data_IF_176166735948
#
_entry.id   IF_176166735948
#
_cell.length_a   1.000
_cell.length_b   1.000
_cell.length_c   1.000
_cell.angle_alpha   90.00
_cell.angle_beta   90.00
_cell.angle_gamma   90.00
#
_symmetry.space_group_name_H-M   'P 1'
#
loop_
_entity.id
_entity.type
_entity.pdbx_description
1 polymer ?
#
# COMPACT_ATOMS: atom_id res chain seq x y z
N UNK A 1 7.47 26.14 -33.97
CA UNK A 1 6.09 25.10 -33.61
C UNK A 1 7.33 24.52 -32.58
N UNK A 2 7.42 24.42 -31.74
CA UNK A 2 8.04 24.07 -30.50
C UNK A 2 7.61 22.81 -30.01
N UNK A 3 8.06 21.43 -30.44
CA UNK A 3 7.98 20.42 -29.58
C UNK A 3 8.02 20.74 -28.10
N UNK A 4 6.31 20.00 -27.59
CA UNK A 4 6.51 20.19 -25.93
C UNK A 4 7.43 19.17 -24.97
N UNK A 5 8.23 19.85 -24.34
CA UNK A 5 9.35 18.92 -24.19
C UNK A 5 8.55 17.83 -23.11
N UNK A 6 9.30 16.82 -22.98
CA UNK A 6 8.77 15.53 -22.36
C UNK A 6 8.84 15.83 -21.13
N UNK A 7 9.40 16.45 -20.35
CA UNK A 7 9.02 16.89 -19.18
C UNK A 7 8.00 17.19 -18.67
N UNK A 8 7.14 18.55 -19.66
CA UNK A 8 6.01 19.31 -19.33
C UNK A 8 4.66 18.29 -19.53
N UNK A 9 4.76 17.05 -20.70
CA UNK A 9 3.79 16.23 -20.83
C UNK A 9 3.79 14.95 -19.73
N UNK A 10 4.76 14.79 -18.90
CA UNK A 10 5.20 13.81 -17.72
C UNK A 10 3.72 14.63 -16.47
N UNK A 11 4.39 15.86 -16.27
CA UNK A 11 3.03 16.80 -15.11
C UNK A 11 2.15 16.63 -15.97
N UNK A 12 1.67 16.89 -16.81
CA UNK A 12 0.16 16.88 -16.95
C UNK A 12 -0.64 15.30 -16.80
N UNK A 13 0.28 14.32 -17.10
CA UNK A 13 -0.70 13.16 -17.13
C UNK A 13 -0.11 12.61 -15.44
N UNK A 14 0.68 13.27 -14.23
CA UNK A 14 0.66 12.99 -12.84
C UNK A 14 -1.02 12.51 -12.80
N UNK A 15 -1.17 12.21 -11.38
CA UNK A 15 -2.09 12.13 -10.69
C UNK A 15 -2.53 13.19 -10.06
N UNK A 16 -3.67 13.55 -9.61
CA UNK A 16 -3.59 15.14 -8.94
C UNK A 16 -3.14 15.15 -8.05
N UNK A 17 -3.25 13.69 -7.00
CA UNK A 17 -2.31 14.17 -5.56
C UNK A 17 -0.84 14.65 -5.62
N UNK A 18 -0.29 13.88 -6.88
CA UNK A 18 1.30 14.20 -6.87
C UNK A 18 1.59 15.88 -7.35
N UNK A 19 0.37 16.11 -8.27
CA UNK A 19 0.73 17.74 -8.54
C UNK A 19 0.29 18.14 -7.43
N UNK A 20 -0.90 17.76 -6.47
CA UNK A 20 -0.82 19.33 -5.09
C UNK A 20 -0.08 18.80 -4.46
N UNK A 21 0.96 17.34 -3.96
CA UNK A 21 2.07 17.51 -3.26
C UNK A 21 3.81 18.22 -3.59
N UNK A 22 3.34 18.14 -5.13
CA UNK A 22 4.55 18.76 -5.79
C UNK A 22 4.38 20.12 -6.68
N UNK A 23 3.75 20.73 -6.20
CA UNK A 23 3.59 22.06 -6.59
C UNK A 23 3.33 22.97 -5.67
N UNK A 24 4.21 23.59 -5.57
CA UNK A 24 4.46 24.93 -4.86
C UNK A 24 3.66 26.09 -4.92
N UNK A 25 3.23 26.23 -6.27
CA UNK A 25 2.11 27.23 -6.53
C UNK A 25 0.70 26.80 -5.93
N UNK A 26 0.76 25.63 -5.25
CA UNK A 26 -0.87 25.21 -4.52
C UNK A 26 -0.49 25.49 -3.47
N UNK A 27 0.59 26.02 -2.81
CA UNK A 27 0.68 27.00 -1.20
C UNK A 27 -0.09 28.13 -0.84
N UNK A 28 -0.08 28.51 -2.52
CA UNK A 28 -0.98 30.11 -2.68
C UNK A 28 -2.13 30.09 -2.99
N UNK A 29 -2.76 28.87 -3.52
CA UNK A 29 -4.48 28.71 -3.67
C UNK A 29 -5.23 28.54 -1.97
N UNK A 30 -5.75 29.85 -1.66
CA UNK A 30 -6.41 30.27 -1.01
C UNK A 30 -6.91 28.98 -0.39
N UNK A 31 -7.01 28.05 0.85
CA UNK A 31 -7.76 26.98 1.17
C UNK A 31 -7.10 25.80 1.04
N UNK A 32 -5.88 25.68 0.89
CA UNK A 32 -5.46 24.32 0.87
C UNK A 32 -3.98 24.28 2.05
N UNK A 33 -4.10 23.81 2.84
CA UNK A 33 -2.82 23.77 4.34
C UNK A 33 -2.50 22.87 4.03
N UNK A 34 -0.97 22.45 3.88
CA UNK A 34 -0.31 21.76 3.82
C UNK A 34 -0.57 20.92 4.69
N UNK A 35 -0.52 19.33 4.89
CA UNK A 35 -0.75 18.25 6.08
C UNK A 35 0.17 18.53 6.74
N UNK A 36 0.11 18.48 8.16
CA UNK A 36 1.12 18.62 9.33
C UNK A 36 1.07 17.05 10.22
N UNK A 37 -0.12 16.60 10.25
CA UNK A 37 -0.36 15.39 10.86
C UNK A 37 -0.20 14.31 10.20
N UNK A 38 0.50 13.49 9.90
CA UNK A 38 0.70 12.64 8.56
C UNK A 38 0.58 11.14 9.44
N UNK A 39 -0.02 10.08 8.40
CA UNK A 39 0.25 8.75 9.04
C UNK A 39 1.19 7.99 8.02
N UNK A 40 1.81 6.90 8.16
CA UNK A 40 2.57 5.99 7.09
C UNK A 40 2.50 4.94 7.83
N UNK A 41 1.96 4.09 6.73
CA UNK A 41 1.60 2.77 6.78
C UNK A 41 2.62 1.62 5.83
N UNK A 42 2.97 0.70 6.41
CA UNK A 42 3.78 0.08 5.47
C UNK A 42 3.48 -1.26 5.87
N UNK A 43 3.31 -2.32 4.35
CA UNK A 43 2.40 -3.52 4.80
C UNK A 43 3.36 -4.71 3.47
N UNK A 44 3.82 -5.59 4.21
CA UNK A 44 5.03 -6.36 3.30
C UNK A 44 4.16 -7.19 3.01
N UNK A 45 4.45 -7.77 1.78
CA UNK A 45 4.00 -9.00 1.01
C UNK A 45 3.97 -10.45 1.84
N UNK A 46 3.34 -11.62 1.15
CA UNK A 46 3.58 -12.50 2.09
C UNK A 46 5.08 -12.89 1.63
N UNK A 47 5.62 -13.72 2.69
CA UNK A 47 7.14 -14.48 3.07
C UNK A 47 6.58 -16.03 3.42
N UNK A 48 7.48 -16.82 2.82
CA UNK A 48 7.36 -18.06 3.37
C UNK A 48 8.59 -17.93 4.37
N UNK A 49 8.09 -18.40 5.69
CA UNK A 49 9.04 -18.53 6.72
C UNK A 49 10.15 -19.89 6.82
N UNK A 50 10.06 -20.72 5.83
CA UNK A 50 10.56 -22.17 5.70
C UNK A 50 11.85 -21.57 4.67
N UNK A 51 11.67 -20.68 3.59
CA UNK A 51 12.65 -20.45 2.93
C UNK A 51 13.27 -19.18 3.39
N UNK A 52 13.16 -18.19 4.31
CA UNK A 52 14.02 -17.32 5.13
C UNK A 52 14.80 -17.71 6.03
N UNK A 53 14.39 -19.03 6.54
CA UNK A 53 15.25 -19.77 7.32
C UNK A 53 17.06 -20.35 6.81
N UNK A 54 16.64 -20.11 5.75
CA UNK A 54 17.97 -21.07 4.73
C UNK A 54 18.34 -19.64 4.15
N UNK A 55 17.86 -18.83 3.95
CA UNK A 55 18.93 -17.75 3.07
C UNK A 55 18.81 -16.67 4.10
N UNK A 56 20.17 -16.39 4.12
CA UNK A 56 20.67 -15.34 5.05
C UNK A 56 19.86 -13.71 4.44
N UNK A 57 19.59 -13.87 5.46
CA UNK A 57 18.66 -12.25 5.16
C UNK A 57 17.60 -12.29 4.90
N UNK A 58 16.67 -13.23 5.86
CA UNK A 58 14.65 -12.72 6.26
C UNK A 58 14.42 -11.53 6.15
N UNK A 59 13.57 -10.93 5.15
CA UNK A 59 13.45 -9.17 5.48
C UNK A 59 12.85 -9.15 6.84
N UNK A 60 13.23 -9.11 7.88
CA UNK A 60 12.86 -8.92 9.16
C UNK A 60 12.69 -7.14 8.80
N UNK A 61 11.46 -6.65 9.20
CA UNK A 61 11.50 -5.13 9.39
C UNK A 61 11.26 -4.45 7.60
N UNK A 62 10.45 -5.49 6.58
CA UNK A 62 9.75 -4.89 5.41
C UNK A 62 9.10 -4.64 5.63
N UNK A 63 7.78 -4.24 6.55
CA UNK A 63 6.57 -2.99 6.76
C UNK A 63 7.53 -1.82 6.69
N UNK A 64 8.63 -1.65 8.30
CA UNK A 64 9.19 -0.74 8.63
C UNK A 64 9.74 0.06 8.17
N UNK A 65 10.53 -0.98 6.71
CA UNK A 65 11.33 -0.43 5.65
C UNK A 65 10.37 0.57 4.76
N UNK A 66 9.40 0.08 4.17
CA UNK A 66 8.37 0.77 3.27
C UNK A 66 7.78 2.27 4.08
N UNK A 67 7.39 2.10 5.53
CA UNK A 67 6.52 3.11 6.01
C UNK A 67 8.08 4.13 6.04
N UNK A 68 9.56 4.04 6.73
CA UNK A 68 10.59 4.45 6.62
C UNK A 68 11.03 5.67 5.39
N UNK A 69 10.93 4.51 4.39
CA UNK A 69 11.13 4.84 2.83
C UNK A 69 10.16 6.05 2.53
N UNK A 70 8.94 5.80 2.95
CA UNK A 70 7.78 6.66 2.03
C UNK A 70 7.81 7.95 3.25
N UNK A 71 7.87 7.72 4.21
CA UNK A 71 8.34 9.53 5.41
C UNK A 71 9.33 9.48 4.55
N UNK A 72 10.56 9.13 4.38
CA UNK A 72 11.98 10.21 4.10
C UNK A 72 11.38 10.81 3.26
N UNK A 73 10.60 10.22 1.89
CA UNK A 73 10.10 10.85 0.43
C UNK A 73 9.40 11.56 0.62
N UNK A 74 8.59 11.42 1.87
CA UNK A 74 7.22 12.98 2.29
C UNK A 74 7.99 14.07 2.58
N UNK A 75 9.10 13.74 3.59
CA UNK A 75 9.85 14.71 4.10
C UNK A 75 10.99 15.77 3.26
N UNK A 76 11.42 14.83 2.15
CA UNK A 76 12.00 15.68 1.25
C UNK A 76 11.62 16.69 0.60
N UNK A 77 10.03 15.54 -0.11
CA UNK A 77 9.05 16.69 -0.90
C UNK A 77 8.89 17.58 -0.30
N UNK A 78 8.12 17.99 0.95
CA UNK A 78 7.88 18.90 1.90
C UNK A 78 9.18 19.68 2.04
N UNK A 79 10.07 19.77 2.20
CA UNK A 79 11.49 20.31 2.21
C UNK A 79 11.85 21.36 1.12
N UNK A 80 11.62 20.40 -0.18
CA UNK A 80 11.67 20.86 -1.53
C UNK A 80 10.94 22.30 -1.80
N UNK A 81 9.49 21.97 -1.18
CA UNK A 81 8.37 22.77 -1.16
C UNK A 81 8.54 24.04 0.35
N UNK A 82 9.52 24.16 0.61
CA UNK A 82 9.83 25.25 1.72
C UNK A 82 9.67 24.97 2.89
N UNK A 83 8.79 23.11 3.69
CA UNK A 83 8.05 23.26 4.38
C UNK A 83 8.93 21.87 4.92
N UNK A 84 9.62 22.27 6.55
CA UNK A 84 10.25 21.56 7.36
C UNK A 84 8.86 20.41 8.34
N UNK A 85 9.00 19.28 8.22
CA UNK A 85 8.47 18.40 9.06
C UNK A 85 9.32 17.63 9.57
N UNK A 86 9.19 18.24 11.21
CA UNK A 86 9.52 17.33 12.53
C UNK A 86 9.32 15.90 12.46
N UNK A 87 9.77 15.73 13.44
CA UNK A 87 10.05 14.07 13.75
C UNK A 87 8.16 13.66 14.08
N UNK A 88 7.72 14.80 14.93
CA UNK A 88 6.33 14.58 15.59
C UNK A 88 5.39 14.56 14.38
N UNK A 89 5.21 15.07 13.26
CA UNK A 89 4.65 15.34 12.34
C UNK A 89 4.14 14.41 11.51
N UNK A 90 5.32 13.32 11.48
CA UNK A 90 4.76 11.58 10.70
C UNK A 90 4.88 10.56 11.79
N UNK A 91 3.81 10.33 11.84
CA UNK A 91 3.76 8.65 12.58
C UNK A 91 4.31 7.61 11.71
N UNK A 92 4.96 6.36 12.29
CA UNK A 92 5.02 5.65 11.12
C UNK A 92 4.46 4.05 11.95
N UNK A 93 3.49 3.60 10.84
CA UNK A 93 2.51 2.31 11.51
C UNK A 93 3.29 0.91 10.45
N UNK A 94 4.24 0.64 11.14
CA UNK A 94 4.55 -1.26 10.66
C UNK A 94 4.31 -2.52 11.12
N UNK A 95 3.33 -3.18 10.97
CA UNK A 95 3.13 -4.61 11.66
C UNK A 95 3.75 -5.60 10.46
N UNK A 96 3.87 -6.44 11.51
CA UNK A 96 4.55 -7.66 10.60
C UNK A 96 3.56 -9.02 11.27
N UNK A 97 2.89 -9.50 9.94
CA UNK A 97 1.67 -10.73 10.71
C UNK A 97 1.73 -11.38 9.28
N UNK A 98 2.09 -12.95 9.64
CA UNK A 98 1.62 -13.65 8.02
C UNK A 98 1.04 -14.42 8.90
N UNK A 99 0.12 -14.92 7.40
CA UNK A 99 -1.19 -15.76 7.09
C UNK A 99 -2.00 -15.36 5.96
N UNK A 100 -3.25 -15.78 6.09
CA UNK A 100 -4.13 -15.47 4.74
C UNK A 100 -4.76 -13.98 4.93
N UNK A 101 -5.11 -13.07 3.85
CA UNK A 101 -5.58 -12.01 3.27
C UNK A 101 -6.10 -10.84 5.12
N UNK A 102 -7.29 -11.98 4.79
CA UNK A 102 -8.46 -11.82 5.82
C UNK A 102 -8.00 -11.37 7.21
N UNK A 103 -7.09 -12.61 7.76
CA UNK A 103 -6.68 -12.33 8.95
C UNK A 103 -5.51 -11.92 9.02
N UNK A 104 -4.17 -11.34 7.93
CA UNK A 104 -3.63 -10.57 8.50
C UNK A 104 -4.21 -8.92 8.71
N UNK A 105 -5.50 -8.87 7.81
CA UNK A 105 -6.06 -7.35 7.90
C UNK A 105 -6.72 -7.36 9.29
N UNK A 106 -7.35 -8.50 10.12
CA UNK A 106 -7.90 -8.31 11.41
C UNK A 106 -6.59 -8.44 12.64
N UNK A 107 -5.38 -9.12 12.07
CA UNK A 107 -4.47 -8.73 12.78
C UNK A 107 -3.75 -7.50 13.34
N UNK A 108 -3.67 -6.98 11.78
CA UNK A 108 -3.43 -5.36 11.67
C UNK A 108 -4.19 -4.48 12.38
N UNK A 109 -5.69 -4.27 12.18
CA UNK A 109 -6.37 -3.70 12.71
C UNK A 109 -6.53 -3.89 14.40
N UNK A 110 -6.53 -5.05 15.36
CA UNK A 110 -6.36 -5.03 16.28
C UNK A 110 -5.58 -4.76 16.96
N UNK A 111 -3.86 -4.64 16.17
CA UNK A 111 -2.51 -4.26 16.25
C UNK A 111 -2.65 -3.04 16.73
N UNK A 112 -3.67 -2.55 15.71
CA UNK A 112 -3.56 -0.50 15.92
C UNK A 112 -4.20 -0.58 16.93
N UNK A 113 -5.83 -0.79 17.47
CA UNK A 113 -6.27 -0.47 18.67
C UNK A 113 -5.34 -0.91 19.99
N UNK A 114 -4.73 -2.28 19.93
CA UNK A 114 -3.68 -1.96 21.16
C UNK A 114 -2.79 -1.08 21.04
N UNK A 115 -2.42 -0.25 20.32
CA UNK A 115 -1.02 1.12 20.22
C UNK A 115 -1.96 2.65 20.18
N UNK A 116 -2.21 2.66 21.73
CA UNK A 116 -3.21 4.19 21.40
C UNK A 116 -2.46 5.24 20.89
N UNK A 117 -0.76 5.27 21.20
CA UNK A 117 -0.04 6.07 19.93
C UNK A 117 -0.64 6.56 18.31
N UNK A 118 -1.03 5.04 17.94
CA UNK A 118 -1.14 4.87 16.61
C UNK A 118 -2.67 4.66 16.48
N UNK A 119 -3.41 4.76 17.26
CA UNK A 119 -5.41 5.24 17.41
C UNK A 119 -5.35 6.84 17.53
N UNK A 120 -4.37 7.73 18.14
CA UNK A 120 -4.40 8.81 18.35
C UNK A 120 -3.49 9.57 17.41
N UNK A 121 -2.32 8.76 16.86
CA UNK A 121 -2.34 9.82 15.04
C UNK A 121 -2.93 9.37 14.35
N UNK A 122 -3.60 7.98 13.89
CA UNK A 122 -4.81 7.75 12.97
C UNK A 122 -5.91 9.03 12.96
N UNK A 123 -6.59 9.25 14.53
CA UNK A 123 -7.26 10.25 14.55
C UNK A 123 -7.58 11.83 14.18
N UNK A 124 -6.08 11.75 14.12
CA UNK A 124 -5.86 13.07 14.14
C UNK A 124 -5.04 13.47 12.77
N UNK A 125 -5.11 12.44 11.94
CA UNK A 125 -4.45 12.76 10.82
C UNK A 125 -4.65 13.39 10.02
N UNK A 126 -4.31 14.62 9.16
CA UNK A 126 -4.55 15.11 8.14
C UNK A 126 -4.30 14.66 6.76
N UNK A 127 -3.49 13.53 6.18
CA UNK A 127 -3.02 12.58 4.90
C UNK A 127 -2.57 11.10 6.24
N UNK A 128 -2.66 10.48 5.41
CA UNK A 128 -2.83 8.95 5.85
C UNK A 128 -1.78 8.27 3.90
N UNK A 129 -0.73 8.21 3.67
CA UNK A 129 -0.19 6.97 3.04
C UNK A 129 0.27 5.69 3.06
N UNK A 130 -0.34 4.91 2.30
CA UNK A 130 -0.12 3.42 2.41
C UNK A 130 1.28 3.08 1.57
N UNK A 131 1.87 2.11 2.02
CA UNK A 131 3.26 1.61 1.12
C UNK A 131 2.95 0.07 1.16
N UNK A 132 2.85 -0.19 0.10
CA UNK A 132 1.93 -1.54 0.52
C UNK A 132 3.02 -2.51 -0.85
N UNK A 133 3.35 -3.85 -0.93
CA UNK A 133 3.84 -4.78 -1.77
C UNK A 133 3.05 -6.52 -1.29
N UNK A 134 2.82 -6.51 -2.90
CA UNK A 134 2.17 -7.70 -3.14
C UNK A 134 0.98 -8.04 -2.65
N UNK A 135 0.76 -9.58 -1.84
CA UNK A 135 -0.12 -9.88 -0.36
C UNK A 135 -0.74 -8.02 -0.15
N UNK A 136 0.41 -7.46 0.60
CA UNK A 136 0.17 -6.68 1.49
C UNK A 136 -0.88 -5.40 0.55
N UNK A 137 -0.96 -5.42 -0.65
CA UNK A 137 -1.79 -4.40 -1.33
C UNK A 137 -3.11 -4.74 -1.00
N UNK A 138 -3.38 -6.07 -1.32
CA UNK A 138 -4.99 -6.29 -0.64
C UNK A 138 -5.24 -6.53 1.21
N UNK A 139 -4.50 -6.69 1.74
CA UNK A 139 -4.52 -6.54 3.37
C UNK A 139 -4.49 -4.96 3.37
N UNK A 140 -3.47 -4.33 2.87
CA UNK A 140 -3.73 -2.60 3.03
C UNK A 140 -5.03 -2.51 2.35
N UNK A 141 -5.64 -2.54 1.24
CA UNK A 141 -7.42 -2.13 0.70
C UNK A 141 -8.33 -2.65 2.02
N UNK A 142 -7.75 -4.13 2.42
CA UNK A 142 -9.01 -4.25 3.65
C UNK A 142 -9.05 -3.63 5.15
N UNK A 143 -7.56 -3.52 5.63
CA UNK A 143 -7.19 -2.52 6.50
C UNK A 143 -7.63 -0.82 6.56
N UNK A 144 -7.64 -0.40 5.06
CA UNK A 144 -8.33 0.92 5.16
C UNK A 144 -9.64 0.90 4.76
N UNK A 145 -10.65 -0.10 4.31
CA UNK A 145 -12.06 -0.20 4.31
C UNK A 145 -12.16 0.07 5.71
N UNK A 146 -11.93 -0.95 6.65
CA UNK A 146 -12.12 -0.95 7.62
C UNK A 146 -11.92 0.26 8.76
N UNK A 147 -10.75 0.57 8.69
CA UNK A 147 -10.44 1.96 9.84
C UNK A 147 -11.75 3.04 9.23
N UNK A 148 -12.09 3.19 7.64
CA UNK A 148 -13.34 4.07 7.56
C UNK A 148 -14.43 3.18 8.25
N UNK A 149 -14.97 2.09 8.04
CA UNK A 149 -15.91 1.64 8.43
C UNK A 149 -16.26 1.99 9.87
N UNK A 150 -15.16 1.15 10.87
CA UNK A 150 -15.08 1.90 12.06
C UNK A 150 -15.09 2.77 12.55
N UNK A 151 -14.83 3.96 11.41
CA UNK A 151 -15.00 5.94 12.16
C UNK A 151 -13.78 6.03 12.28
N UNK A 152 -12.17 4.85 12.56
CA UNK A 152 -11.21 5.58 12.86
C UNK A 152 -10.33 6.44 12.25
N UNK A 153 -10.84 6.30 10.80
CA UNK A 153 -10.36 7.51 9.72
C UNK A 153 -11.70 8.09 9.26
N UNK A 154 -11.51 9.28 9.37
CA UNK A 154 -13.10 10.30 8.18
C UNK A 154 -12.07 10.60 7.31
N UNK A 155 -13.15 10.47 5.97
CA UNK A 155 -12.30 10.92 4.51
C UNK A 155 -12.86 12.23 4.01
N UNK A 156 -13.64 12.89 5.15
CA UNK A 156 -13.74 14.20 5.09
C UNK A 156 -13.13 15.15 6.07
N UNK A 157 -11.74 14.68 6.80
CA UNK A 157 -10.97 15.57 7.64
C UNK A 157 -9.77 14.75 6.94
N UNK A 158 -9.26 13.67 6.48
CA UNK A 158 -8.52 12.96 6.66
C UNK A 158 -7.89 12.20 5.02
N UNK A 159 -6.57 13.07 4.04
CA UNK A 159 -6.61 12.52 2.77
C UNK A 159 -5.94 11.42 2.80
N UNK A 160 -6.24 10.14 2.04
CA UNK A 160 -5.65 9.06 1.87
C UNK A 160 -5.22 8.87 0.34
N UNK A 161 -3.83 8.39 0.36
CA UNK A 161 -3.32 7.97 -0.80
C UNK A 161 -2.79 6.07 -0.57
N UNK A 162 -2.77 5.03 -1.22
CA UNK A 162 -2.33 3.74 -1.64
C UNK A 162 -1.48 4.12 -2.60
N UNK A 163 -0.15 3.42 -2.10
CA UNK A 163 0.53 2.72 -3.15
C UNK A 163 0.97 1.56 -2.96
N UNK A 164 0.76 0.65 -4.26
CA UNK A 164 0.78 -0.74 -3.84
C UNK A 164 1.87 -0.77 -5.20
N UNK A 165 2.65 -1.74 -4.98
CA UNK A 165 4.30 -2.20 -5.67
C UNK A 165 3.87 -3.94 -5.76
N UNK A 166 4.01 -4.12 -7.10
CA UNK A 166 3.54 -5.50 -7.49
C UNK A 166 2.21 -6.18 -6.75
N UNK A 167 1.16 -5.67 -6.75
CA UNK A 167 -0.29 -6.22 -6.10
C UNK A 167 -0.32 -7.15 -6.73
N UNK A 168 -1.07 -8.52 -5.72
CA UNK A 168 -1.25 -9.51 -6.54
C UNK A 168 -3.26 -9.57 -6.57
N UNK A 169 -3.59 -8.50 -7.50
CA UNK A 169 -5.10 -8.20 -7.42
C UNK A 169 -5.31 -9.49 -8.46
N UNK A 170 -4.63 -10.23 -9.32
CA UNK A 170 -5.60 -11.16 -10.50
C UNK A 170 -4.60 -12.53 -9.65
N UNK A 171 -4.33 -12.73 -8.53
CA UNK A 171 -3.20 -13.92 -8.66
C UNK A 171 -1.49 -13.96 -9.50
N UNK A 172 -1.00 -15.16 -8.56
CA UNK A 172 0.21 -14.95 -9.39
C UNK A 172 0.46 -15.66 -11.02
N UNK A 173 1.47 -16.17 -11.67
CA UNK A 173 1.93 -16.65 -12.80
C UNK A 173 1.39 -18.10 -12.36
N UNK A 174 0.09 -18.13 -13.14
CA UNK A 174 -0.01 -19.99 -13.41
C UNK A 174 0.94 -20.94 -13.21
N UNK A 175 2.67 -20.52 -14.30
CA UNK A 175 3.19 -21.71 -14.44
C UNK A 175 4.35 -21.50 -13.15
N UNK A 176 3.87 -20.67 -12.02
CA UNK A 176 4.73 -20.80 -10.97
C UNK A 176 3.84 -22.53 -10.42
N UNK A 177 3.42 -22.66 -10.28
CA UNK A 177 2.47 -23.97 -10.27
C UNK A 177 3.46 -25.00 -10.91
N UNK A 178 3.87 -25.35 -11.77
CA UNK A 178 4.34 -26.24 -12.97
C UNK A 178 6.00 -26.01 -12.86
N UNK A 179 6.90 -24.74 -12.64
CA UNK A 179 7.81 -24.72 -12.83
C UNK A 179 8.95 -24.87 -11.70
N UNK A 180 8.24 -24.95 -10.23
CA UNK A 180 9.26 -25.10 -9.50
C UNK A 180 9.32 -26.39 -8.99
N UNK A 181 10.31 -26.77 -9.32
CA UNK A 181 11.54 -28.27 -8.76
C UNK A 181 11.04 -28.03 -7.17
N UNK A 182 11.23 -29.01 -6.86
CA UNK A 182 11.04 -29.88 -5.81
C UNK A 182 10.86 -28.99 -3.75
N UNK A 183 12.27 -27.90 -4.24
CA UNK A 183 12.26 -27.18 -3.12
C UNK A 183 11.61 -26.20 -2.97
N UNK A 184 9.66 -25.80 -4.01
CA UNK A 184 8.92 -24.91 -3.63
C UNK A 184 7.74 -25.96 -3.04
N UNK A 185 7.74 -26.90 -3.20
CA UNK A 185 6.28 -27.33 -3.14
C UNK A 185 5.87 -27.57 -1.87
N UNK A 186 6.49 -27.37 -0.55
CA UNK A 186 6.33 -26.90 0.45
C UNK A 186 5.73 -25.79 1.12
N UNK A 187 5.99 -25.11 -0.40
CA UNK A 187 5.74 -23.53 -0.26
C UNK A 187 4.02 -23.13 -0.36
N UNK A 188 3.83 -24.19 -0.94
CA UNK A 188 2.19 -24.12 -1.67
C UNK A 188 1.41 -24.94 -0.84
N UNK A 189 2.06 -25.40 0.28
CA UNK A 189 1.29 -26.07 1.67
C UNK A 189 0.20 -25.62 2.42
N UNK A 190 0.80 -23.80 2.49
CA UNK A 190 0.45 -23.08 3.53
C UNK A 190 -0.87 -22.43 2.85
N UNK A 191 -1.53 -22.34 3.64
CA UNK A 191 -3.27 -22.09 3.28
C UNK A 191 -2.93 -20.45 2.60
N UNK A 192 -2.30 -19.53 3.50
CA UNK A 192 -1.82 -18.07 2.51
C UNK A 192 -1.31 -18.48 1.01
N UNK A 193 -0.69 -19.17 0.90
CA UNK A 193 -0.14 -19.47 -0.68
C UNK A 193 -1.20 -19.85 -1.38
N UNK A 194 -2.06 -20.75 -0.75
CA UNK A 194 -3.40 -21.54 -1.82
C UNK A 194 -4.17 -20.13 -2.17
N UNK A 195 -4.55 -19.72 -1.03
CA UNK A 195 -5.64 -18.01 -1.18
C UNK A 195 -4.67 -17.27 -2.42
N UNK A 196 -3.41 -16.89 -2.39
CA UNK A 196 -3.01 -16.23 -3.87
C UNK A 196 -3.50 -16.69 -5.08
N UNK A 197 -3.53 -18.19 -4.96
CA UNK A 197 -4.44 -18.64 -6.42
C UNK A 197 -5.83 -18.49 -6.84
N UNK A 198 -6.43 -18.15 -5.87
CA UNK A 198 -8.07 -18.01 -5.42
C UNK A 198 -8.58 -16.35 -6.27
N UNK A 199 -6.99 -15.51 -5.76
CA UNK A 199 -7.42 -14.12 -6.79
C UNK A 199 -7.35 -14.13 -8.29
N UNK A 200 -7.02 -15.17 -9.18
CA UNK A 200 -7.64 -15.82 -10.54
C UNK A 200 -9.15 -15.77 -10.91
N UNK A 201 -9.67 -16.23 -10.07
CA UNK A 201 -11.42 -16.43 -9.94
C UNK A 201 -11.78 -15.06 -9.51
N UNK A 202 -12.54 -14.12 -10.42
CA UNK A 202 -13.24 -12.84 -10.02
C UNK A 202 -14.10 -13.60 -8.80
N UNK A 203 -14.73 -14.85 -9.02
CA UNK A 203 -16.14 -15.49 -7.67
C UNK A 203 -15.29 -15.88 -6.64
N UNK A 204 -14.47 -16.14 -6.77
CA UNK A 204 -14.02 -16.33 -5.10
C UNK A 204 -14.29 -15.67 -4.07
N UNK A 205 -13.98 -15.81 -2.95
CA UNK A 205 -14.66 -15.19 -1.44
C UNK A 205 -13.53 -13.95 -1.79
N UNK A 206 -12.24 -14.49 -1.61
CA UNK A 206 -11.28 -13.32 -1.16
C UNK A 206 -11.06 -12.23 -2.37
N UNK A 207 -11.43 -12.31 -3.66
CA UNK A 207 -11.36 -11.72 -4.62
C UNK A 207 -13.36 -10.81 -4.35
N UNK A 208 -13.73 -11.18 -4.19
CA UNK A 208 -15.19 -10.37 -4.02
C UNK A 208 -14.89 -9.54 -2.65
N UNK A 209 -14.42 -10.04 -1.58
CA UNK A 209 -14.47 -9.34 -0.07
C UNK A 209 -13.08 -8.12 -1.25
N UNK A 210 -12.12 -8.45 -1.56
CA UNK A 210 -10.88 -7.27 -2.26
C UNK A 210 -11.82 -6.30 -2.80
N UNK A 211 -12.52 -6.61 -4.03
CA UNK A 211 -13.36 -6.05 -4.68
C UNK A 211 -14.01 -5.01 -3.50
N UNK A 212 -15.05 -5.40 -2.85
CA UNK A 212 -15.79 -5.03 -1.98
C UNK A 212 -15.11 -3.50 -1.13
N UNK A 213 -14.03 -3.67 -0.52
CA UNK A 213 -13.18 -3.40 0.27
C UNK A 213 -12.81 -2.26 -1.12
N UNK A 214 -12.09 -2.12 -1.60
CA UNK A 214 -11.48 -1.42 -2.71
C UNK A 214 -12.57 -0.59 -3.12
N UNK A 215 -13.71 -0.85 -3.90
CA UNK A 215 -15.11 0.21 -4.09
C UNK A 215 -15.23 0.93 -2.70
N UNK A 216 -15.03 0.70 -1.80
CA UNK A 216 -15.19 1.52 -0.26
C UNK A 216 -13.87 2.32 -0.37
N UNK A 217 -12.67 2.19 -0.23
CA UNK A 217 -11.64 3.01 0.21
C UNK A 217 -12.00 4.23 -1.51
N UNK A 218 -12.23 3.65 -2.87
CA UNK A 218 -12.33 4.91 -3.46
C UNK A 218 -13.65 5.70 -3.39
N UNK A 219 -15.13 5.19 -3.08
CA UNK A 219 -15.93 5.87 -2.74
C UNK A 219 -15.41 6.87 -1.62
N UNK A 220 -13.99 6.82 -0.88
CA UNK A 220 -14.36 7.36 -0.12
C UNK A 220 -13.04 8.22 -0.24
N UNK A 221 -12.35 8.64 -1.24
CA UNK A 221 -11.42 9.25 -2.14
C UNK A 221 -10.18 9.30 -1.83
N UNK A 222 -10.10 8.04 -1.43
CA UNK A 222 -8.47 7.01 -1.41
C UNK A 222 -8.20 7.43 -2.59
N UNK A 223 -6.31 7.83 -2.90
CA UNK A 223 -5.80 7.93 -4.03
C UNK A 223 -5.30 6.87 -4.70
N UNK A 224 -5.30 5.71 -5.30
CA UNK A 224 -4.41 4.55 -5.26
C UNK A 224 -3.97 4.81 -6.53
N UNK A 225 -2.70 4.53 -6.46
CA UNK A 225 -1.27 4.64 -7.28
C UNK A 225 -0.60 3.03 -6.97
N UNK A 226 -1.27 2.13 -8.73
CA UNK A 226 -0.77 0.53 -8.66
C UNK A 226 1.06 0.54 -9.63
N UNK A 227 2.04 0.15 -8.97
CA UNK A 227 3.29 0.23 -9.43
C UNK A 227 3.38 -1.54 -9.94
N UNK A 228 3.72 -1.99 -11.17
CA UNK A 228 4.19 -3.36 -11.57
C UNK A 228 5.38 -3.11 -11.90
N UNK A 229 6.25 -4.09 -12.31
CA UNK A 229 7.40 -4.34 -12.98
C UNK A 229 7.58 -4.98 -14.01
N UNK A 230 8.18 -5.17 -15.34
CA UNK A 230 8.32 -5.95 -16.51
C UNK A 230 9.04 -6.80 -16.20
N UNK A 231 9.67 -7.04 -14.92
CA UNK A 231 10.33 -8.25 -14.93
C UNK A 231 10.85 -8.86 -13.09
N UNK A 232 9.12 -8.81 -13.11
CA UNK A 232 8.59 -9.73 -12.36
C UNK A 232 8.25 -10.99 -12.48
N UNK A 233 8.97 -11.69 -12.22
CA UNK A 233 8.48 -13.56 -12.28
C UNK A 233 7.67 -14.04 -11.17
N UNK A 234 7.58 -13.30 -10.44
CA UNK A 234 6.40 -13.73 -9.37
C UNK A 234 4.58 -13.13 -9.93
N UNK A 235 4.68 -12.09 -10.34
CA UNK A 235 3.52 -11.34 -10.46
C UNK A 235 4.01 -10.65 -11.92
N UNK A 236 3.04 -10.89 -13.02
CA UNK A 236 3.24 -9.93 -14.16
C UNK A 236 2.59 -8.60 -13.98
N UNK A 237 3.24 -8.32 -15.12
CA UNK A 237 2.94 -6.42 -14.60
C UNK A 237 1.31 -6.18 -15.11
N UNK A 238 0.44 -7.07 -15.94
CA UNK A 238 -0.86 -7.06 -16.34
C UNK A 238 -1.55 -7.58 -14.75
N UNK A 239 -1.00 -8.16 -14.42
CA UNK A 239 -1.49 -9.28 -13.21
C UNK A 239 -1.45 -8.24 -12.21
N UNK A 240 -1.05 -7.09 -11.40
CA UNK A 240 -0.10 -6.11 -10.65
C UNK A 240 -1.10 -5.05 -11.11
N UNK A 241 -1.78 -4.97 -12.37
CA UNK A 241 -2.83 -3.72 -12.42
C UNK A 241 -4.36 -4.33 -11.83
N UNK A 242 -4.89 -3.26 -11.86
CA UNK A 242 -6.55 -3.26 -11.38
C UNK A 242 -6.96 -3.29 -12.49
N UNK A 243 -7.64 -4.00 -13.05
CA UNK A 243 -8.80 -3.68 -14.44
C UNK A 243 -10.00 -3.55 -13.57
N UNK A 244 -10.28 -2.20 -14.09
CA UNK A 244 -12.24 -2.03 -13.17
C UNK A 244 -12.55 -2.00 -13.94
#
# INVERSE_FOLDING_TARGET
>A
SGVPHLHDMHEQAMPRMYRLLGDTRFGHVRGYRSARKIVVIGVHGWYAQSILKNVIGAPIGTSDKFATMMAESIRRKYAEAGVHLGPEDIATIAMQHDGCVLERADAFYDGILQNSDWVTALRNAEAIFVAAHSQGAIVSTLLLARLLDEGLVESSKTRMCQLTMCGIFQGPFVHIKNSIASSYLSYFETAAARELFEFQSSESDVSRLHRKAYRRILGAGVKCVHVGSVDDNAVPLYLSLIHI
#
